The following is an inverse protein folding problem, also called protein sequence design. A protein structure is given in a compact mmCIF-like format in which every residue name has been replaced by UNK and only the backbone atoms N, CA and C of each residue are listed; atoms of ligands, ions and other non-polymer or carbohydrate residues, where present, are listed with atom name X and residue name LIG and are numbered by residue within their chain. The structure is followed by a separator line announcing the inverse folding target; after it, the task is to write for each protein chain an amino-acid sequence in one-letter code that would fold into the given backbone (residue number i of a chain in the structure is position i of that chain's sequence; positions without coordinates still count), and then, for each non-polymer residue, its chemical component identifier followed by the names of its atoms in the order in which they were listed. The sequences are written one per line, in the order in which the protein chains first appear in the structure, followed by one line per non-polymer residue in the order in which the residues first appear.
data_IF_207964188663
#
_entry.id   IF_207964188663
#
_cell.length_a   1.000
_cell.length_b   1.000
_cell.length_c   1.000
_cell.angle_alpha   90.00
_cell.angle_beta   90.00
_cell.angle_gamma   90.00
#
_symmetry.space_group_name_H-M   'P 1'
#
loop_
_entity.id
_entity.type
_entity.pdbx_description
1 polymer ?
#
# COMPACT_ATOMS: atom_id res chain seq x y z
N UNK A 1 -21.05 17.34 -11.73
CA UNK A 1 -20.79 17.29 -10.17
C UNK A 1 -19.31 16.79 -10.60
N UNK A 2 -18.91 17.63 -9.40
CA UNK A 2 -17.56 16.83 -8.99
C UNK A 2 -17.77 15.97 -7.85
N UNK A 3 -16.75 15.07 -7.54
CA UNK A 3 -16.68 14.22 -6.36
C UNK A 3 -16.19 14.48 -5.40
N UNK A 4 -15.14 14.70 -5.80
CA UNK A 4 -13.46 15.54 -4.26
C UNK A 4 -13.59 17.02 -5.56
N UNK A 5 -13.20 18.14 -4.66
CA UNK A 5 -13.25 19.45 -4.71
C UNK A 5 -11.97 20.08 -3.50
N UNK A 6 -11.53 21.14 -3.88
CA UNK A 6 -10.27 21.78 -3.19
C UNK A 6 -9.34 20.84 -2.17
N UNK A 7 -9.00 19.65 -2.78
CA UNK A 7 -8.44 18.96 -1.60
C UNK A 7 -6.80 19.45 -1.88
N UNK A 8 -6.16 19.55 -0.99
CA UNK A 8 -4.68 20.37 -0.66
C UNK A 8 -3.74 18.97 0.36
N UNK A 9 -3.05 18.15 -0.34
CA UNK A 9 -2.13 17.29 0.51
C UNK A 9 -0.55 17.46 0.08
N UNK A 10 -0.02 17.44 1.33
CA UNK A 10 1.45 17.71 1.82
C UNK A 10 1.74 16.68 2.57
N UNK A 11 2.84 15.47 2.18
CA UNK A 11 3.06 14.40 3.01
C UNK A 11 4.41 14.60 2.81
N UNK A 12 5.15 14.26 4.20
CA UNK A 12 6.49 14.62 3.92
C UNK A 12 7.34 13.35 4.19
N UNK A 13 8.65 13.55 3.65
CA UNK A 13 9.33 12.29 3.54
C UNK A 13 9.83 11.29 5.18
N UNK A 14 9.39 10.42 4.89
CA UNK A 14 9.42 9.18 6.43
C UNK A 14 8.37 9.08 7.14
N UNK A 15 7.19 10.29 6.95
CA UNK A 15 5.95 10.32 7.40
C UNK A 15 5.36 9.15 7.25
N UNK A 16 4.06 8.73 8.25
CA UNK A 16 2.75 7.95 8.24
C UNK A 16 1.74 9.22 7.97
N UNK A 17 1.22 9.26 7.05
CA UNK A 17 0.14 9.87 6.70
C UNK A 17 -0.96 9.22 6.39
N UNK A 18 -2.10 9.29 7.76
CA UNK A 18 -3.18 8.62 8.18
C UNK A 18 -4.34 9.73 6.97
N UNK A 19 -4.91 9.25 6.38
CA UNK A 19 -6.18 9.77 5.12
C UNK A 19 -8.08 9.13 5.92
N UNK A 20 -7.96 9.82 7.01
CA UNK A 20 -9.08 9.73 7.68
C UNK A 20 -10.51 10.14 6.64
N UNK A 21 -11.71 9.31 6.78
CA UNK A 21 -13.12 10.42 6.45
C UNK A 21 -13.98 8.84 6.40
N UNK A 22 -15.25 8.92 6.49
CA UNK A 22 -16.62 8.13 6.13
C UNK A 22 -16.17 7.02 4.51
N UNK A 23 -16.46 6.10 4.51
CA UNK A 23 -16.87 5.38 3.26
C UNK A 23 -17.91 5.88 2.52
N UNK A 24 -17.17 6.43 1.05
CA UNK A 24 -17.25 7.50 -0.18
C UNK A 24 -17.19 8.65 0.35
N UNK A 25 -16.24 9.31 0.86
CA UNK A 25 -15.49 10.40 1.08
C UNK A 25 -14.81 10.60 0.08
N UNK A 26 -14.28 9.69 -0.86
CA UNK A 26 -13.15 9.95 -2.15
C UNK A 26 -12.05 9.59 -2.01
N UNK A 27 -11.41 8.98 -0.51
CA UNK A 27 -10.11 8.26 -0.43
C UNK A 27 -9.64 7.65 -1.34
N UNK A 28 -10.37 6.77 -1.61
CA UNK A 28 -9.99 5.72 -2.83
C UNK A 28 -9.50 6.10 -4.00
N UNK A 29 -10.93 7.41 -4.63
CA UNK A 29 -10.36 8.17 -5.60
C UNK A 29 -9.20 9.32 -5.63
N UNK A 30 -8.77 9.57 -4.65
CA UNK A 30 -7.17 10.31 -4.07
C UNK A 30 -6.30 9.47 -4.36
N UNK A 31 -6.56 8.51 -3.87
CA UNK A 31 -4.99 7.65 -4.02
C UNK A 31 -4.90 6.94 -5.99
N UNK A 32 -6.40 6.60 -6.24
CA UNK A 32 -6.07 6.69 -7.55
C UNK A 32 -5.56 7.59 -8.59
N UNK A 33 -5.80 8.64 -8.24
CA UNK A 33 -4.99 9.66 -8.82
C UNK A 33 -3.50 9.87 -8.67
N UNK A 34 -3.20 9.72 -7.63
CA UNK A 34 -1.78 9.62 -7.26
C UNK A 34 -1.15 8.83 -7.94
N UNK A 35 -1.77 7.10 -7.56
CA UNK A 35 -0.99 5.90 -8.81
C UNK A 35 -1.13 6.06 -10.20
N UNK A 36 -1.73 7.59 -10.72
CA UNK A 36 -1.64 7.65 -12.06
C UNK A 36 -2.75 6.81 -12.76
N UNK A 37 -3.80 6.07 -12.03
CA UNK A 37 -4.86 4.74 -12.39
C UNK A 37 -6.02 6.29 -13.01
N UNK A 38 -6.32 6.96 -12.41
CA UNK A 38 -6.86 8.27 -12.80
C UNK A 38 -6.67 9.55 -13.06
N UNK A 39 -6.77 10.47 -13.61
CA UNK A 39 -6.32 12.19 -13.69
C UNK A 39 -7.58 12.78 -13.15
N UNK A 40 -6.79 13.84 -12.26
CA UNK A 40 -7.68 15.13 -12.06
C UNK A 40 -8.20 15.29 -12.70
N UNK A 41 -9.39 15.84 -12.76
CA UNK A 41 -10.21 17.25 -13.63
C UNK A 41 -9.54 18.42 -13.68
N UNK A 42 -8.68 19.24 -12.63
CA UNK A 42 -8.45 20.23 -12.51
C UNK A 42 -7.29 19.88 -11.07
N UNK A 43 -5.94 20.60 -11.31
CA UNK A 43 -4.89 20.43 -10.44
C UNK A 43 -3.74 20.01 -10.79
N UNK A 44 -2.74 20.10 -9.90
CA UNK A 44 -1.49 19.05 -10.08
C UNK A 44 -1.38 18.07 -9.16
N UNK A 45 -0.80 16.82 -9.17
CA UNK A 45 0.01 16.31 -8.38
C UNK A 45 1.57 16.19 -8.40
N UNK A 46 2.21 16.35 -7.17
CA UNK A 46 3.78 16.00 -7.55
C UNK A 46 4.30 15.13 -6.52
N UNK A 47 5.52 14.22 -7.17
CA UNK A 47 5.36 12.62 -6.23
C UNK A 47 7.13 13.02 -6.43
N UNK A 48 7.31 13.23 -4.95
CA UNK A 48 9.06 13.44 -5.34
C UNK A 48 9.96 14.41 -6.03
N UNK A 49 9.24 15.48 -5.94
CA UNK A 49 9.70 16.66 -6.77
C UNK A 49 9.19 16.60 -7.81
N UNK A 50 8.28 15.50 -8.38
CA UNK A 50 8.58 15.69 -9.84
C UNK A 50 6.52 15.46 -9.91
N UNK A 51 6.33 16.54 -10.89
CA UNK A 51 5.17 16.39 -11.64
C UNK A 51 4.87 14.75 -12.29
N UNK A 52 3.03 14.66 -11.68
CA UNK A 52 2.92 13.16 -11.96
C UNK A 52 2.15 13.51 -13.49
N UNK A 53 2.63 12.86 -14.18
CA UNK A 53 2.16 12.74 -15.91
C UNK A 53 1.59 11.50 -16.48
N UNK A 54 1.42 11.26 -17.53
CA UNK A 54 0.79 9.88 -18.12
C UNK A 54 1.83 8.81 -17.96
N UNK A 55 3.13 9.44 -18.66
CA UNK A 55 4.23 9.05 -18.54
C UNK A 55 5.22 8.67 -17.60
N UNK A 56 5.01 8.72 -16.57
CA UNK A 56 5.59 9.36 -15.06
C UNK A 56 5.97 7.77 -14.66
N UNK A 57 6.26 6.61 -15.50
CA UNK A 57 6.77 5.18 -15.02
C UNK A 57 7.77 5.12 -14.57
N UNK A 58 9.01 6.01 -14.62
CA UNK A 58 9.77 5.75 -13.41
C UNK A 58 9.57 6.53 -11.66
N UNK A 59 8.76 7.44 -11.75
CA UNK A 59 8.19 7.92 -9.94
C UNK A 59 7.48 6.59 -10.04
N UNK A 60 6.64 5.88 -10.82
CA UNK A 60 5.34 5.17 -10.09
C UNK A 60 6.12 3.39 -9.90
N UNK A 61 7.31 3.04 -10.10
CA UNK A 61 8.42 2.30 -9.90
C UNK A 61 8.81 2.36 -8.50
N UNK A 62 8.75 3.60 -7.88
CA UNK A 62 8.90 3.56 -6.77
C UNK A 62 7.73 3.58 -5.34
N UNK A 63 6.88 3.29 -5.98
CA UNK A 63 5.57 3.22 -5.46
C UNK A 63 5.21 2.26 -5.12
N UNK A 64 4.68 1.93 -3.97
CA UNK A 64 4.00 0.01 -3.39
C UNK A 64 2.23 0.99 -2.99
N UNK A 65 1.90 -0.18 -3.47
CA UNK A 65 0.07 0.04 -3.66
C UNK A 65 -0.77 -0.72 -3.56
N UNK A 66 -1.79 -0.74 -2.63
CA UNK A 66 -3.04 -1.50 -1.97
C UNK A 66 -4.15 -1.09 -2.81
N UNK A 67 -4.38 -0.45 -3.48
CA UNK A 67 -6.06 0.02 -3.91
C UNK A 67 -7.36 -0.87 -4.00
N UNK A 68 -7.97 -0.71 -2.82
CA UNK A 68 -9.62 -1.97 -2.99
C UNK A 68 -8.74 -3.33 -2.24
N UNK A 69 -9.12 -4.22 -3.31
CA UNK A 69 -8.49 -5.52 -2.89
C UNK A 69 -7.57 -6.20 -4.04
N UNK A 70 -6.59 -6.62 -2.73
CA UNK A 70 -5.26 -7.32 -3.82
C UNK A 70 -6.19 -8.18 -4.38
N UNK A 71 -5.56 -8.15 -5.76
CA UNK A 71 -5.86 -9.56 -6.67
C UNK A 71 -4.49 -10.25 -6.96
N UNK A 72 -4.55 -11.37 -6.96
CA UNK A 72 -4.06 -12.65 -7.20
C UNK A 72 -3.97 -13.60 -8.60
N UNK A 73 -3.17 -14.39 -8.65
CA UNK A 73 -3.29 -15.74 -9.30
C UNK A 73 -4.05 -16.42 -8.09
N UNK A 74 -5.17 -17.25 -8.34
CA UNK A 74 -5.62 -18.00 -7.22
C UNK A 74 -4.86 -19.36 -7.66
N UNK A 75 -4.96 -19.63 -8.25
CA UNK A 75 -4.17 -21.22 -9.41
C UNK A 75 -2.41 -21.30 -8.68
N UNK A 76 -1.59 -19.94 -8.72
CA UNK A 76 -0.27 -19.76 -8.35
C UNK A 76 -0.83 -19.53 -6.57
N UNK A 77 0.99 -20.16 -6.07
CA UNK A 77 0.98 -19.99 -4.64
C UNK A 77 1.43 -18.61 -4.39
N UNK A 78 1.49 -18.33 -3.10
CA UNK A 78 2.15 -16.81 -2.77
C UNK A 78 3.15 -16.81 -3.07
N UNK A 79 4.24 -17.56 -2.98
CA UNK A 79 5.99 -16.96 -3.63
C UNK A 79 5.62 -17.12 -4.81
N UNK A 80 5.07 -17.88 -5.92
CA UNK A 80 4.80 -17.38 -7.18
C UNK A 80 4.19 -16.21 -7.50
N UNK A 81 3.09 -15.86 -6.89
CA UNK A 81 2.42 -14.28 -7.11
C UNK A 81 3.79 -12.81 -7.24
N UNK A 82 4.59 -13.45 -5.34
CA UNK A 82 5.79 -12.61 -5.89
C UNK A 82 6.26 -12.50 -6.74
N UNK A 83 7.04 -13.96 -6.79
CA UNK A 83 7.98 -13.76 -8.25
C UNK A 83 7.55 -13.10 -8.86
N UNK A 84 5.87 -13.29 -9.91
CA UNK A 84 5.73 -13.13 -11.17
C UNK A 84 5.84 -11.19 -10.62
N UNK A 85 5.41 -10.43 -9.57
CA UNK A 85 5.26 -9.10 -9.35
C UNK A 85 6.93 -8.75 -9.49
N UNK A 86 7.76 -9.26 -8.95
CA UNK A 86 9.44 -9.04 -9.41
C UNK A 86 9.44 -9.45 -10.45
N UNK A 87 9.34 -10.41 -11.44
CA UNK A 87 9.29 -9.99 -12.86
C UNK A 87 8.81 -8.68 -13.63
N UNK A 88 7.72 -8.65 -13.19
CA UNK A 88 6.98 -7.43 -14.08
C UNK A 88 7.81 -6.11 -13.68
N UNK A 89 8.35 -5.94 -12.03
CA UNK A 89 9.13 -4.71 -11.84
C UNK A 89 10.57 -4.85 -12.62
N UNK A 90 10.73 -5.69 -12.71
CA UNK A 90 12.28 -5.79 -13.16
C UNK A 90 12.99 -6.02 -11.61
N UNK A 91 12.97 -6.13 -10.41
CA UNK A 91 13.24 -6.57 -9.46
C UNK A 91 14.10 -8.12 -8.67
N UNK A 92 15.14 -7.95 -9.17
CA UNK A 92 16.15 -9.36 -8.99
C UNK A 92 16.80 -9.65 -7.69
N UNK A 93 16.67 -9.14 -6.26
CA UNK A 93 17.32 -9.61 -5.44
C UNK A 93 16.99 -10.92 -4.92
N UNK A 94 18.13 -11.53 -4.68
CA UNK A 94 18.03 -12.78 -3.98
C UNK A 94 17.20 -12.56 -2.68
N UNK A 95 16.51 -13.78 -2.32
CA UNK A 95 15.86 -13.84 -0.79
C UNK A 95 14.81 -12.86 -0.19
N UNK A 96 14.58 -11.66 -1.22
CA UNK A 96 13.38 -10.70 -1.28
C UNK A 96 12.22 -11.35 -0.83
N UNK A 97 11.74 -12.11 -1.69
CA UNK A 97 10.50 -12.77 -1.53
C UNK A 97 10.27 -13.54 -0.39
N UNK A 98 11.00 -14.04 0.00
CA UNK A 98 11.27 -14.90 1.59
C UNK A 98 11.58 -14.01 2.63
N UNK A 99 11.70 -13.21 2.43
CA UNK A 99 11.92 -12.23 3.28
C UNK A 99 10.41 -11.55 3.52
N UNK A 100 10.28 -10.60 2.48
CA UNK A 100 8.59 -10.47 2.21
C UNK A 100 7.61 -11.27 3.05
N UNK A 101 7.89 -12.52 2.84
CA UNK A 101 6.94 -13.70 3.62
C UNK A 101 7.21 -13.81 4.64
N UNK A 102 8.50 -14.00 5.05
CA UNK A 102 8.76 -14.27 6.49
C UNK A 102 7.84 -12.85 7.35
N UNK A 103 8.48 -11.16 7.10
CA UNK A 103 7.93 -10.31 7.17
C UNK A 103 6.49 -10.30 7.92
N UNK A 104 5.66 -10.44 7.00
CA UNK A 104 4.37 -10.95 6.72
C UNK A 104 3.34 -12.09 7.45
N UNK A 105 4.51 -13.01 8.28
CA UNK A 105 3.98 -14.05 8.71
C UNK A 105 3.46 -15.39 7.74
N UNK A 106 3.77 -15.24 6.45
CA UNK A 106 3.39 -16.35 5.62
C UNK A 106 4.12 -17.31 5.36
N UNK A 107 5.39 -17.12 5.75
CA UNK A 107 6.36 -18.00 5.03
C UNK A 107 6.55 -19.53 5.04
N UNK A 108 5.22 -20.42 6.39
CA UNK A 108 4.80 -21.27 5.90
C UNK A 108 3.79 -22.13 5.10
N UNK A 109 3.13 -20.80 4.57
CA UNK A 109 2.59 -20.78 3.42
C UNK A 109 2.74 -20.12 2.03
N UNK A 110 3.92 -20.05 2.25
CA UNK A 110 4.75 -19.62 0.67
C UNK A 110 4.59 -20.55 -0.27
N UNK A 111 4.07 -22.02 0.27
CA UNK A 111 3.87 -22.89 -1.20
C UNK A 111 2.19 -23.26 -1.37
N UNK A 112 1.44 -22.47 -0.59
CA UNK A 112 -0.11 -22.99 -0.16
C UNK A 112 -0.77 -22.04 -1.74
N UNK A 113 -1.48 -22.59 -2.41
CA UNK A 113 -1.91 -22.30 -3.29
C UNK A 113 -2.66 -20.80 -2.66
N UNK A 114 -2.94 -19.64 -3.19
CA UNK A 114 -3.27 -18.60 -3.10
C UNK A 114 -5.36 -18.41 -3.35
N UNK A 115 -6.01 -19.55 -3.36
CA UNK A 115 -7.17 -20.04 -3.48
C UNK A 115 -7.62 -20.93 -2.13
N UNK A 116 -6.76 -21.39 -1.54
CA UNK A 116 -6.79 -21.64 -0.02
C UNK A 116 -6.18 -20.79 0.78
N UNK A 117 -6.10 -19.61 1.02
CA UNK A 117 -5.57 -18.35 1.40
C UNK A 117 -7.20 -17.94 2.17
N UNK A 118 -6.82 -17.64 4.04
CA UNK A 118 -8.10 -16.79 4.18
C UNK A 118 -7.88 -15.50 3.53
N UNK A 119 -8.92 -14.83 3.98
CA UNK A 119 -8.84 -13.42 3.47
C UNK A 119 -7.89 -12.09 4.37
N UNK A 120 -7.35 -12.28 5.26
CA UNK A 120 -6.43 -11.98 6.53
C UNK A 120 -4.95 -12.15 5.71
N UNK A 121 -4.77 -13.87 5.24
CA UNK A 121 -3.98 -13.95 4.36
C UNK A 121 -3.36 -13.41 3.07
N UNK A 122 -4.22 -13.23 2.70
CA UNK A 122 -4.43 -12.53 1.18
C UNK A 122 -4.04 -11.24 1.21
N UNK A 123 -4.50 -10.55 2.25
CA UNK A 123 -4.36 -8.76 2.68
C UNK A 123 -2.97 -8.79 2.97
N UNK A 124 -2.27 -9.65 3.95
CA UNK A 124 -0.99 -9.49 4.39
C UNK A 124 -0.10 -10.02 3.15
N UNK A 125 -0.72 -11.18 2.04
CA UNK A 125 0.43 -11.11 0.63
C UNK A 125 0.13 -9.90 0.39
N UNK A 126 -0.79 -9.28 -0.07
CA UNK A 126 -0.94 -7.98 -1.06
C UNK A 126 0.09 -7.00 -0.22
N UNK A 127 -0.09 -6.61 1.19
CA UNK A 127 1.22 -5.90 1.87
C UNK A 127 2.20 -6.76 1.40
N UNK A 128 2.95 -7.58 1.43
CA UNK A 128 4.33 -8.05 1.69
C UNK A 128 4.65 -8.07 -0.09
N UNK A 129 3.72 -7.82 -1.15
CA UNK A 129 3.63 -7.30 -2.78
C UNK A 129 3.78 -6.09 -2.64
N UNK A 130 3.37 -4.66 -2.12
CA UNK A 130 3.69 -3.73 -2.14
C UNK A 130 4.86 -3.40 -2.02
N UNK A 131 5.34 -3.69 -0.58
CA UNK A 131 6.91 -4.01 -0.11
C UNK A 131 7.82 -4.27 -0.64
N UNK A 132 7.81 -5.19 -1.28
CA UNK A 132 8.77 -6.18 -2.11
C UNK A 132 9.83 -5.34 -3.15
N UNK A 133 9.75 -4.50 -3.00
CA UNK A 133 10.46 -3.85 -4.19
C UNK A 133 11.19 -2.57 -3.55
N UNK A 134 10.94 -2.71 -1.78
CA UNK A 134 11.17 -1.15 -1.51
C UNK A 134 11.37 0.06 -1.86
N UNK A 135 9.74 0.19 -1.36
CA UNK A 135 9.28 1.44 -2.13
C UNK A 135 9.80 2.59 -1.56
N UNK A 136 9.94 3.45 -1.98
CA UNK A 136 9.82 5.44 -1.37
C UNK A 136 8.74 5.52 -0.66
N UNK A 137 7.40 5.19 -1.44
CA UNK A 137 6.01 6.10 -1.19
C UNK A 137 5.42 4.20 -1.17
N UNK A 138 5.05 4.47 0.28
CA UNK A 138 3.93 2.81 0.28
C UNK A 138 2.12 3.52 0.14
N UNK A 139 1.36 3.45 -0.98
CA UNK A 139 0.30 3.56 -0.23
C UNK A 139 -0.86 3.02 -0.24
N UNK A 140 -1.60 2.83 0.99
CA UNK A 140 -2.56 1.63 1.22
C UNK A 140 -3.98 2.06 1.78
N UNK A 141 -5.04 1.51 0.61
CA UNK A 141 -6.36 1.26 1.13
C UNK A 141 -7.04 0.77 2.12
N UNK A 142 -7.60 1.39 3.50
CA UNK A 142 -7.79 0.58 4.17
C UNK A 142 -7.31 -0.76 4.65
N UNK A 143 -5.96 -1.05 5.04
CA UNK A 143 -4.99 -1.83 5.28
C UNK A 143 -5.00 -2.85 6.13
N UNK A 144 -6.06 -2.34 7.28
CA UNK A 144 -6.40 -3.76 8.00
C UNK A 144 -7.95 -3.92 8.31
N UNK A 145 -8.45 -3.38 7.01
CA UNK A 145 -10.15 -4.12 7.01
C UNK A 145 -9.93 -5.24 6.55
N UNK A 146 -10.97 -6.47 7.75
CA UNK A 146 -11.03 -7.37 7.77
C UNK A 146 -10.08 -8.47 8.35
N UNK A 147 -8.98 -7.40 9.13
CA UNK A 147 -8.42 -8.29 9.85
C UNK A 147 -8.91 -8.83 11.66
N UNK A 148 -8.36 -9.77 11.75
CA UNK A 148 -8.51 -9.66 13.24
C UNK A 148 -7.55 -9.07 14.34
N UNK A 149 -7.97 -8.50 15.59
CA UNK A 149 -7.22 -7.42 16.25
C UNK A 149 -5.85 -7.90 16.63
N UNK A 150 -5.14 -9.44 16.24
CA UNK A 150 -3.88 -9.69 16.09
C UNK A 150 -3.21 -9.00 14.79
N UNK A 151 -4.32 -9.50 13.35
CA UNK A 151 -3.30 -8.87 12.39
C UNK A 151 -3.28 -7.59 12.05
N UNK A 152 -4.30 -6.64 12.84
CA UNK A 152 -4.16 -5.24 12.68
C UNK A 152 -3.11 -4.76 13.22
N UNK A 153 -2.80 -4.99 14.56
CA UNK A 153 -1.62 -4.92 15.58
C UNK A 153 -0.37 -4.92 14.75
N UNK A 154 -0.11 -6.38 14.01
CA UNK A 154 0.93 -6.74 13.36
C UNK A 154 1.01 -5.60 12.09
N UNK A 155 -0.20 -5.27 11.33
CA UNK A 155 0.66 -4.74 10.30
C UNK A 155 0.89 -3.16 10.91
N UNK A 156 0.02 -2.73 11.59
CA UNK A 156 0.62 -1.20 12.47
C UNK A 156 2.06 -1.23 12.99
N UNK A 157 2.38 -2.47 13.56
CA UNK A 157 3.82 -2.53 14.16
C UNK A 157 5.12 -2.55 12.76
N UNK A 158 4.49 -3.64 11.43
CA UNK A 158 5.27 -3.55 10.51
C UNK A 158 5.14 -2.25 10.05
N UNK A 159 4.11 -1.09 9.91
CA UNK A 159 4.24 -0.17 8.93
C UNK A 159 5.20 1.32 9.39
N UNK A 160 5.14 1.08 11.10
CA UNK A 160 5.92 1.87 12.03
C UNK A 160 7.24 1.59 11.22
N UNK A 161 7.69 0.29 11.91
CA UNK A 161 8.79 -0.33 11.74
C UNK A 161 9.66 0.04 10.03
N UNK A 162 8.79 0.02 8.92
CA UNK A 162 9.03 0.61 7.52
C UNK A 162 9.27 2.33 7.52
N UNK A 163 8.29 2.82 8.33
CA UNK A 163 8.88 4.31 8.09
C UNK A 163 9.98 4.70 8.76
N UNK A 164 9.86 4.28 10.51
CA UNK A 164 10.84 4.39 11.44
C UNK A 164 12.25 4.00 10.67
N UNK A 165 12.45 2.63 10.49
CA UNK A 165 14.13 1.90 10.05
C UNK A 165 14.22 2.10 8.73
N UNK A 166 13.16 2.34 7.69
CA UNK A 166 13.91 1.71 6.16
C UNK A 166 12.98 3.33 5.78
N UNK A 167 12.68 4.76 6.70
CA UNK A 167 12.20 5.77 6.19
C UNK A 167 11.41 5.69 5.04
N UNK A 168 10.89 5.02 4.59
CA UNK A 168 9.34 4.83 3.82
C UNK A 168 8.61 5.65 4.29
N UNK A 169 7.74 6.33 3.39
CA UNK A 169 6.65 7.20 3.51
C UNK A 169 5.77 6.21 3.28
N UNK A 170 4.59 6.17 4.08
CA UNK A 170 3.24 5.71 4.19
C UNK A 170 2.18 6.78 3.87
N UNK A 171 1.58 6.46 3.17
CA UNK A 171 0.01 7.01 3.17
C UNK A 171 -1.11 6.15 3.10
N UNK A 172 -2.39 5.98 4.12
CA UNK A 172 -3.39 5.27 4.46
C UNK A 172 -4.36 5.55 5.18
N UNK A 173 -5.60 4.75 4.26
CA UNK A 173 -6.58 5.66 4.52
C UNK A 173 -7.18 4.49 5.64
N UNK A 174 -8.24 5.30 6.49
CA UNK A 174 -9.07 4.23 7.55
C UNK A 174 -10.36 5.06 7.46
N UNK A 175 -11.65 4.75 7.59
CA UNK A 175 -13.14 5.25 8.23
C UNK A 175 -12.83 5.31 9.81
N UNK A 176 -11.89 4.84 10.79
CA UNK A 176 -11.60 4.72 12.27
C UNK A 176 -10.52 5.67 12.32
N UNK A 177 -11.12 6.38 13.16
CA UNK A 177 -10.04 7.39 13.86
C UNK A 177 -8.94 6.85 14.79
N UNK A 178 -9.43 5.89 15.92
CA UNK A 178 -8.69 5.32 16.69
C UNK A 178 -7.10 4.18 16.25
N UNK A 179 -7.71 3.76 14.82
CA UNK A 179 -6.88 3.44 13.70
C UNK A 179 -5.60 3.91 13.23
N UNK A 180 -6.13 5.14 13.23
CA UNK A 180 -5.25 6.51 12.34
C UNK A 180 -4.18 6.95 13.11
N UNK A 181 -5.23 7.14 14.33
CA UNK A 181 -4.58 8.03 15.91
C UNK A 181 -3.31 6.90 16.32
N UNK A 182 -3.33 5.88 16.48
CA UNK A 182 -2.69 4.75 16.84
C UNK A 182 -1.27 4.56 16.24
N UNK A 183 -1.20 4.87 14.71
CA UNK A 183 0.33 4.69 13.86
C UNK A 183 0.58 6.57 12.92
N UNK A 184 -0.13 7.28 12.57
CA UNK A 184 -0.34 8.30 12.09
C UNK A 184 0.73 9.51 12.42
N UNK A 185 1.36 9.99 12.16
CA UNK A 185 2.13 11.29 12.37
C UNK A 185 1.30 12.21 12.03
N UNK A 186 0.67 12.52 10.96
CA UNK A 186 0.23 13.71 10.33
C UNK A 186 -0.91 13.24 9.91
N UNK A 187 -2.24 13.17 10.25
CA UNK A 187 -3.82 13.24 9.92
C UNK A 187 -4.47 14.60 8.62
N UNK A 188 -4.65 13.49 7.53
CA UNK A 188 -5.84 14.79 7.03
C UNK A 188 -7.08 14.40 6.66
N UNK A 189 -7.91 14.88 7.05
CA UNK A 189 -9.59 14.71 6.94
C UNK A 189 -10.29 14.92 5.23
#
# INVERSE_FOLDING_TARGET
KYIIEDINLHIKEGEIYGFLGPNGAGKTTVMKMITNLWKPTTGEIELFGTPLTPQSYDVLKRIGTIIEFPAFYDHMTGYENLKLHCEYMGYYKHGSIENALEMLGLKDAAKKKVKAYSLGMKERLGIARAVLCKPELLILDEPTNGLDPAGMKQIRELLKELSSEYGTTIMLSSHLLSEVESIADTIGI
#
